data_IF_573771407460
#
_entry.id   IF_573771407460
#
_cell.length_a   1.000
_cell.length_b   1.000
_cell.length_c   1.000
_cell.angle_alpha   90.00
_cell.angle_beta   90.00
_cell.angle_gamma   90.00
#
_symmetry.space_group_name_H-M   'P 1'
#
loop_
_entity.id
_entity.type
_entity.pdbx_description
1 polymer ?
#
# COMPACT_ATOMS: atom_id res chain seq x y z
N UNK A 1 20.39 1.01 8.78
CA UNK A 1 19.39 0.13 8.96
C UNK A 1 18.55 0.82 9.02
N UNK A 2 17.55 1.16 7.81
CA UNK A 2 16.43 1.93 7.98
C UNK A 2 15.52 1.81 8.51
N UNK A 3 15.24 2.54 9.93
CA UNK A 3 14.90 2.78 10.77
C UNK A 3 13.13 2.98 10.77
N UNK A 4 12.90 3.62 9.88
CA UNK A 4 11.52 3.94 9.05
C UNK A 4 10.58 2.49 8.51
N UNK A 5 11.50 1.74 7.73
CA UNK A 5 11.13 0.16 7.87
C UNK A 5 10.67 -0.27 9.12
N UNK A 6 11.44 -0.38 10.09
CA UNK A 6 10.86 -1.01 11.27
C UNK A 6 10.00 -0.58 11.63
N UNK A 7 9.36 0.89 11.60
CA UNK A 7 8.39 0.88 12.58
C UNK A 7 6.72 0.95 11.62
N UNK A 8 7.12 0.77 10.36
CA UNK A 8 5.87 0.69 9.49
C UNK A 8 5.14 -0.95 9.70
N UNK A 9 6.26 -2.12 9.89
CA UNK A 9 6.42 -3.21 9.57
C UNK A 9 5.63 -3.39 11.38
N UNK A 10 4.74 -2.89 12.46
CA UNK A 10 4.32 -3.26 13.39
C UNK A 10 3.11 -2.76 13.50
N UNK A 11 2.20 -1.73 12.63
CA UNK A 11 1.64 -0.95 12.80
C UNK A 11 -0.12 -1.69 12.17
N UNK A 12 0.26 -3.57 11.55
CA UNK A 12 -0.95 -3.84 11.03
C UNK A 12 -1.18 -5.18 11.39
N UNK A 13 -2.58 -5.62 11.61
CA UNK A 13 -2.39 -7.38 12.24
C UNK A 13 -3.86 -8.08 11.86
N UNK A 14 -4.19 -8.89 11.65
CA UNK A 14 -5.26 -10.06 12.12
C UNK A 14 -5.21 -10.86 12.89
N UNK A 15 -6.66 -11.08 13.33
CA UNK A 15 -6.52 -12.27 14.48
C UNK A 15 -7.62 -11.79 15.20
N UNK A 16 -8.19 -12.53 16.01
CA UNK A 16 -9.60 -12.87 16.33
C UNK A 16 -9.68 -11.88 17.83
N UNK A 17 -10.61 -11.57 17.87
CA UNK A 17 -11.43 -10.69 19.05
C UNK A 17 -10.87 -11.77 20.33
N UNK A 18 -10.45 -11.77 20.98
CA UNK A 18 -10.55 -12.63 22.45
C UNK A 18 -11.09 -11.86 23.72
N UNK A 19 -10.95 -10.64 23.75
CA UNK A 19 -11.92 -10.01 24.84
C UNK A 19 -12.14 -8.53 24.39
N UNK A 20 -12.85 -7.97 24.93
CA UNK A 20 -13.91 -6.20 24.78
C UNK A 20 -13.54 -5.63 26.47
N UNK A 21 -13.76 -4.80 26.29
CA UNK A 21 -13.43 -3.69 27.45
C UNK A 21 -14.89 -3.37 27.76
N UNK A 22 -15.43 -2.76 29.10
CA UNK A 22 -16.67 -2.14 29.13
C UNK A 22 -17.46 -1.32 28.14
N UNK A 23 -18.77 -1.76 27.24
CA UNK A 23 -19.58 -0.90 26.43
C UNK A 23 -19.06 -1.36 25.27
N UNK A 24 -18.17 -2.32 24.69
CA UNK A 24 -17.98 -2.56 22.94
C UNK A 24 -19.24 -3.47 22.88
N UNK A 25 -19.39 -3.52 22.11
CA UNK A 25 -20.02 -4.14 21.19
C UNK A 25 -19.79 -5.50 20.45
N UNK A 26 -18.56 -5.15 19.98
CA UNK A 26 -17.83 -6.34 19.06
C UNK A 26 -17.63 -7.67 19.93
N UNK A 27 -17.81 -8.75 19.16
CA UNK A 27 -18.25 -10.08 19.89
C UNK A 27 -16.85 -10.86 20.07
N UNK A 28 -16.48 -11.26 21.14
CA UNK A 28 -15.34 -12.37 20.98
C UNK A 28 -15.73 -13.16 19.78
N UNK A 29 -14.73 -13.64 19.49
CA UNK A 29 -14.63 -14.60 18.35
C UNK A 29 -14.77 -14.25 16.84
N UNK A 30 -14.72 -12.75 16.60
CA UNK A 30 -15.27 -11.77 15.54
C UNK A 30 -13.61 -12.29 15.42
N UNK A 31 -13.46 -12.46 13.52
CA UNK A 31 -12.13 -12.39 13.18
C UNK A 31 -12.44 -10.71 12.40
N UNK A 32 -11.00 -9.86 12.89
CA UNK A 32 -10.72 -8.49 12.43
C UNK A 32 -9.73 -8.51 11.98
N UNK A 33 -8.94 -7.27 11.25
CA UNK A 33 -8.28 -6.44 10.48
C UNK A 33 -8.08 -5.42 11.48
N UNK A 34 -6.40 -4.77 11.65
CA UNK A 34 -6.12 -3.81 12.77
C UNK A 34 -5.16 -3.30 12.32
N UNK A 35 -5.63 -1.48 11.98
CA UNK A 35 -4.48 -1.27 11.53
C UNK A 35 -4.40 0.49 12.86
N UNK A 36 -2.96 -0.13 13.53
CA UNK A 36 -2.91 0.44 14.61
C UNK A 36 -2.07 1.52 14.53
N UNK A 37 -1.93 2.63 14.42
CA UNK A 37 -1.00 3.76 14.44
C UNK A 37 -0.33 4.27 15.65
N UNK A 38 -0.58 3.99 16.81
CA UNK A 38 -0.01 5.05 17.79
C UNK A 38 1.41 4.90 17.93
N UNK A 39 2.63 5.89 17.68
CA UNK A 39 3.56 6.36 17.51
C UNK A 39 4.44 6.15 19.04
N UNK A 40 3.15 6.19 20.04
CA UNK A 40 3.82 6.11 21.34
C UNK A 40 3.27 4.66 22.36
N UNK A 41 2.98 4.15 21.64
CA UNK A 41 2.61 2.95 22.71
C UNK A 41 4.07 1.86 22.49
N UNK A 42 3.90 1.01 23.43
CA UNK A 42 5.38 0.27 23.73
C UNK A 42 5.05 -1.42 23.26
N UNK A 43 3.72 -1.43 22.87
CA UNK A 43 3.25 -2.84 22.26
C UNK A 43 2.82 -2.37 20.98
N UNK A 44 3.12 -3.00 20.08
CA UNK A 44 2.76 -3.53 18.35
C UNK A 44 2.13 -4.60 18.52
N UNK A 45 1.77 -4.74 16.87
CA UNK A 45 1.04 -5.64 16.21
C UNK A 45 2.33 -6.64 16.03
N UNK A 46 3.08 -6.64 16.46
CA UNK A 46 4.11 -8.03 16.62
C UNK A 46 4.17 -8.93 17.91
N UNK A 47 3.26 -9.62 18.53
CA UNK A 47 2.64 -9.96 19.60
C UNK A 47 1.18 -11.02 19.45
N UNK A 48 1.24 -11.98 20.46
CA UNK A 48 0.38 -12.82 20.44
C UNK A 48 -1.35 -11.97 20.56
N UNK A 49 -0.88 -10.73 21.45
CA UNK A 49 -2.19 -9.88 21.80
C UNK A 49 -1.60 -8.59 21.47
N UNK A 50 -2.62 -8.09 20.89
CA UNK A 50 -2.81 -6.28 20.75
C UNK A 50 -4.01 -6.20 21.76
N UNK A 51 -3.39 -5.05 21.96
CA UNK A 51 -4.60 -4.25 22.79
C UNK A 51 -5.01 -2.93 22.06
N UNK A 52 -5.97 -2.74 21.19
CA UNK A 52 -6.15 -1.31 20.32
C UNK A 52 -7.88 -0.92 20.46
N UNK A 53 -7.81 0.58 20.17
CA UNK A 53 -8.84 1.00 20.44
C UNK A 53 -10.05 0.51 18.84
N UNK A 54 -11.44 0.83 18.94
CA UNK A 54 -12.11 0.39 17.51
C UNK A 54 -12.36 1.53 16.47
N UNK A 55 -11.27 2.26 16.62
CA UNK A 55 -11.12 3.11 15.31
C UNK A 55 -9.92 2.75 14.47
N UNK A 56 -9.11 1.49 15.18
CA UNK A 56 -8.12 1.03 15.09
C UNK A 56 -8.73 -0.39 13.90
N UNK A 57 -9.85 -0.60 14.28
CA UNK A 57 -10.18 -2.07 13.53
C UNK A 57 -11.09 -2.03 12.41
N UNK A 58 -11.31 -3.10 11.75
CA UNK A 58 -12.20 -3.83 11.08
C UNK A 58 -12.62 -5.07 11.13
N UNK A 59 -13.52 -5.62 10.41
CA UNK A 59 -14.22 -6.80 10.46
C UNK A 59 -12.87 -7.39 9.36
N UNK A 60 -12.41 -8.73 9.38
CA UNK A 60 -11.64 -9.29 8.49
C UNK A 60 -12.69 -9.93 6.89
N UNK A 61 -12.09 -9.67 6.21
CA UNK A 61 -12.85 -10.32 4.91
C UNK A 61 -13.51 -11.59 5.23
N UNK A 62 -14.90 -11.77 5.17
CA UNK A 62 -15.39 -13.53 4.98
C UNK A 62 -14.64 -14.51 4.47
N UNK A 63 -14.58 -15.56 5.29
CA UNK A 63 -13.78 -16.59 4.51
C UNK A 63 -12.28 -16.55 3.95
N UNK A 64 -11.70 -15.39 4.29
CA UNK A 64 -10.29 -15.37 4.21
C UNK A 64 -9.04 -15.68 5.42
N UNK A 65 -8.49 -16.14 5.04
CA UNK A 65 -7.09 -16.55 5.72
C UNK A 65 -6.49 -15.19 6.53
N UNK A 66 -6.13 -15.58 7.84
CA UNK A 66 -5.94 -14.34 8.53
C UNK A 66 -4.98 -13.56 8.23
N UNK A 67 -3.63 -15.01 7.98
CA UNK A 67 -2.37 -14.40 7.56
C UNK A 67 -2.26 -13.92 6.31
N UNK A 68 -3.31 -13.76 4.90
CA UNK A 68 -3.88 -13.27 3.74
C UNK A 68 -4.21 -11.68 4.50
N UNK A 69 -5.06 -11.68 5.26
CA UNK A 69 -6.09 -10.63 5.86
C UNK A 69 -5.24 -9.59 6.32
N UNK A 70 -3.72 -10.20 7.09
CA UNK A 70 -2.82 -9.34 7.54
C UNK A 70 -2.57 -8.75 7.14
N UNK A 71 -2.56 -8.40 5.50
CA UNK A 71 -1.15 -7.59 4.13
C UNK A 71 -2.34 -6.64 4.08
N UNK A 72 -3.82 -6.61 4.25
CA UNK A 72 -4.60 -5.30 3.75
C UNK A 72 -4.33 -4.41 4.57
N UNK A 73 -4.06 -4.24 5.81
CA UNK A 73 -4.15 -2.48 6.61
C UNK A 73 -3.45 -1.71 5.73
N UNK A 74 -2.47 -1.62 6.58
CA UNK A 74 -1.71 -0.74 6.22
C UNK A 74 -1.14 -0.53 4.81
N UNK A 75 -1.14 -1.42 3.91
CA UNK A 75 -0.89 -0.95 2.23
C UNK A 75 -1.99 -0.85 1.86
N UNK A 76 -3.12 -1.19 1.72
CA UNK A 76 -4.43 -1.24 1.21
C UNK A 76 -4.73 0.79 1.38
N UNK A 77 -4.88 1.28 3.04
CA UNK A 77 -5.01 2.12 3.33
C UNK A 77 -4.25 3.20 2.72
N UNK A 78 -2.84 2.61 2.41
CA UNK A 78 -1.58 4.03 2.30
C UNK A 78 -2.08 3.96 0.76
N UNK A 79 -2.43 3.21 0.24
CA UNK A 79 -2.95 3.42 -1.29
C UNK A 79 -4.17 4.01 -1.82
N UNK A 80 -5.20 3.60 -0.78
CA UNK A 80 -6.16 4.48 -0.83
C UNK A 80 -5.90 5.98 -0.74
N UNK A 81 -5.25 6.49 0.30
CA UNK A 81 -5.31 7.69 0.87
C UNK A 81 -4.09 8.44 0.12
N UNK A 82 -3.30 7.43 -0.72
CA UNK A 82 -2.59 8.50 -1.89
C UNK A 82 -3.22 8.86 -3.20
N UNK A 83 -3.90 7.91 -3.19
CA UNK A 83 -4.85 8.14 -4.49
C UNK A 83 -6.11 9.29 -4.23
N UNK A 84 -5.86 10.00 -2.83
CA UNK A 84 -7.41 10.84 -2.40
C UNK A 84 -6.00 12.24 -2.91
N UNK A 85 -5.22 11.85 -2.72
CA UNK A 85 -4.33 13.21 -3.04
C UNK A 85 -3.98 13.59 -4.23
N UNK A 86 -4.53 12.70 -5.38
CA UNK A 86 -4.44 13.08 -6.86
C UNK A 86 -6.19 13.40 -7.25
N UNK A 87 -6.16 14.62 -8.02
CA UNK A 87 -7.61 15.04 -8.24
C UNK A 87 -7.59 14.17 -9.74
N UNK A 88 -7.36 13.18 -9.76
CA UNK A 88 -7.81 11.86 -11.35
C UNK A 88 -8.97 12.09 -11.41
N UNK A 89 -9.81 12.31 -12.86
CA UNK A 89 -10.64 11.97 -13.41
C UNK A 89 -10.75 10.49 -14.38
N UNK A 90 -12.14 10.30 -14.65
CA UNK A 90 -11.67 8.80 -15.47
C UNK A 90 -11.34 9.19 -16.89
N UNK A 91 -10.74 8.42 -17.00
CA UNK A 91 -9.62 8.62 -18.53
C UNK A 91 -8.49 9.51 -18.14
N UNK A 92 -8.00 10.25 -17.11
CA UNK A 92 -6.61 10.78 -16.76
C UNK A 92 -5.46 9.87 -16.52
N UNK A 93 -4.54 10.00 -16.80
CA UNK A 93 -3.43 9.12 -16.68
C UNK A 93 -2.60 9.47 -15.18
N UNK A 94 -1.97 8.14 -14.94
CA UNK A 94 -1.49 7.75 -13.95
C UNK A 94 -0.22 6.87 -13.90
N UNK A 95 0.83 7.44 -13.22
CA UNK A 95 1.78 6.54 -13.35
C UNK A 95 1.96 6.06 -12.03
N UNK A 96 2.76 4.54 -11.63
CA UNK A 96 2.43 4.20 -10.25
C UNK A 96 4.05 3.66 -10.19
N UNK A 97 4.82 4.30 -9.49
CA UNK A 97 5.89 3.21 -9.53
C UNK A 97 6.54 2.34 -8.32
N UNK A 98 7.16 1.12 -8.66
CA UNK A 98 7.12 0.28 -7.65
C UNK A 98 5.59 -0.88 -7.53
N UNK A 99 4.90 -1.01 -8.60
CA UNK A 99 3.10 -1.07 -9.46
C UNK A 99 3.55 -2.50 -8.60
N UNK A 100 4.28 -3.72 -8.79
CA UNK A 100 4.23 -4.44 -8.12
C UNK A 100 4.37 -4.82 -6.83
N UNK A 101 4.95 -4.17 -5.81
CA UNK A 101 4.78 -3.48 -4.48
C UNK A 101 3.59 -4.12 -3.85
N UNK A 102 3.88 -4.01 -2.10
CA UNK A 102 2.63 -4.26 -1.60
C UNK A 102 1.65 -2.87 -1.70
N UNK A 103 2.14 -1.82 -1.93
CA UNK A 103 1.47 -0.75 -2.02
C UNK A 103 0.69 -0.31 -3.32
N UNK A 104 2.04 -0.58 -4.34
CA UNK A 104 1.56 0.00 -5.74
C UNK A 104 0.81 -1.08 -5.93
N UNK A 105 0.79 -2.62 -6.06
CA UNK A 105 -0.52 -3.29 -5.97
C UNK A 105 -2.26 -2.88 -5.80
N UNK A 106 -1.97 -2.91 -4.89
CA UNK A 106 -3.60 -2.06 -4.08
C UNK A 106 -3.40 -0.92 -5.35
N UNK A 107 -2.68 0.08 -5.04
CA UNK A 107 -2.76 1.05 -6.17
C UNK A 107 -3.76 1.51 -7.34
N UNK A 108 -2.75 0.37 -8.05
CA UNK A 108 -3.23 -0.24 -9.92
C UNK A 108 -4.58 -0.92 -9.28
N UNK A 109 -5.14 -1.65 -8.75
CA UNK A 109 -5.97 -2.39 -8.42
C UNK A 109 -7.65 -1.34 -8.41
N UNK A 110 -7.01 -0.78 -7.31
CA UNK A 110 -7.99 0.68 -6.81
C UNK A 110 -7.71 1.72 -7.65
N UNK A 111 -7.15 2.04 -8.41
CA UNK A 111 -7.16 3.15 -9.54
C UNK A 111 -7.89 2.81 -11.04
N UNK A 112 -7.65 1.47 -10.92
CA UNK A 112 -8.83 0.50 -12.08
C UNK A 112 -9.82 0.70 -11.65
N UNK A 113 -10.72 0.83 -10.75
CA UNK A 113 -12.10 0.61 -10.24
C UNK A 113 -12.34 2.52 -10.64
N UNK A 114 -11.57 3.42 -10.33
CA UNK A 114 -11.94 5.11 -10.67
C UNK A 114 -11.96 5.27 -12.22
N UNK A 115 -11.72 4.11 -13.08
CA UNK A 115 -11.62 4.48 -14.61
C UNK A 115 -10.24 5.57 -14.91
N UNK A 116 -9.03 5.17 -14.42
CA UNK A 116 -7.61 5.88 -14.67
C UNK A 116 -6.72 4.92 -15.16
N UNK A 117 -6.91 5.34 -16.65
CA UNK A 117 -5.44 4.73 -17.15
C UNK A 117 -3.89 4.25 -16.74
N UNK A 118 -3.10 3.63 -16.30
CA UNK A 118 -2.46 3.50 -15.44
C UNK A 118 -1.25 2.94 -16.44
N UNK A 119 0.05 3.94 -16.10
CA UNK A 119 1.38 3.52 -16.36
C UNK A 119 1.73 2.69 -15.25
N UNK A 120 2.17 1.43 -15.32
CA UNK A 120 2.91 0.83 -14.25
C UNK A 120 4.24 0.56 -14.39
N UNK A 121 5.30 0.86 -13.46
CA UNK A 121 6.67 0.41 -14.10
C UNK A 121 6.89 -0.67 -12.24
N UNK A 122 7.55 -1.94 -12.99
CA UNK A 122 7.93 -2.81 -12.39
C UNK A 122 9.36 -2.94 -13.22
N UNK A 123 9.72 -4.87 -12.37
CA UNK A 123 10.21 -5.54 -13.43
C UNK A 123 10.12 -5.98 -14.49
N UNK A 124 10.77 -6.51 -15.33
CA UNK A 124 9.96 -6.82 -16.71
C UNK A 124 8.93 -8.24 -16.35
N UNK A 125 9.53 -9.09 -15.51
CA UNK A 125 8.60 -10.20 -14.88
C UNK A 125 7.18 -9.89 -14.15
N UNK A 126 7.27 -8.66 -13.61
CA UNK A 126 6.36 -7.75 -13.72
C UNK A 126 5.01 -7.77 -14.22
N UNK A 127 5.37 -7.83 -15.45
CA UNK A 127 4.53 -7.10 -16.67
C UNK A 127 2.73 -7.58 -16.59
N UNK A 128 2.95 -9.15 -17.16
CA UNK A 128 1.77 -9.51 -17.37
C UNK A 128 1.18 -9.52 -16.14
N UNK A 129 2.24 -9.71 -14.62
CA UNK A 129 0.71 -9.53 -13.32
C UNK A 129 0.19 -8.22 -13.51
N UNK A 130 1.21 -7.12 -13.61
CA UNK A 130 0.12 -5.63 -13.78
C UNK A 130 -0.68 -5.79 -14.58
N UNK A 131 -0.97 -5.99 -16.35
CA UNK A 131 -1.61 -5.80 -17.18
C UNK A 131 -2.79 -6.73 -16.75
N UNK A 132 -2.95 -7.90 -15.75
CA UNK A 132 -3.90 -8.73 -15.38
C UNK A 132 -4.61 -8.04 -14.49
N UNK A 133 -4.18 -6.78 -13.47
CA UNK A 133 -4.81 -6.11 -12.02
C UNK A 133 -5.12 -4.69 -12.74
N UNK A 134 -4.94 -4.03 -14.21
CA UNK A 134 -5.59 -3.36 -14.69
C UNK A 134 -4.37 -2.26 -15.52
N UNK A 135 -3.05 -2.69 -15.44
CA UNK A 135 -2.38 -1.78 -15.97
C UNK A 135 -2.52 -1.38 -17.68
N UNK A 136 -2.88 -0.03 -17.91
CA UNK A 136 -2.86 0.17 -19.36
C UNK A 136 -1.78 0.12 -19.77
N UNK A 137 -0.72 0.18 -19.40
CA UNK A 137 0.62 0.13 -20.10
C UNK A 137 1.81 0.17 -18.98
N UNK A 138 3.07 -0.65 -19.68
CA UNK A 138 4.03 -1.19 -18.96
C UNK A 138 5.03 -0.19 -19.25
N UNK A 139 5.87 -0.13 -18.07
CA UNK A 139 7.28 0.37 -17.79
C UNK A 139 8.29 -0.17 -17.35
N UNK A 140 9.96 -0.46 -17.85
CA UNK A 140 10.91 -1.45 -16.90
C UNK A 140 11.42 -0.36 -16.13
N UNK A 141 11.25 -0.60 -15.11
CA UNK A 141 12.45 -0.37 -13.67
C UNK A 141 13.88 0.21 -14.37
N UNK A 142 13.94 -0.54 -15.53
CA UNK A 142 15.54 -0.62 -15.91
C UNK A 142 15.98 0.44 -17.22
N UNK A 143 14.39 0.89 -17.82
CA UNK A 143 14.44 2.19 -18.19
C UNK A 143 14.50 3.42 -18.09
N UNK A 144 15.31 4.60 -18.44
CA UNK A 144 14.81 6.28 -17.87
C UNK A 144 12.76 5.97 -17.71
N UNK A 145 12.58 6.32 -16.89
CA UNK A 145 11.62 6.11 -16.65
C UNK A 145 10.53 7.61 -17.08
N UNK A 146 10.95 8.64 -17.26
CA UNK A 146 10.35 9.49 -18.12
C UNK A 146 10.37 9.35 -19.95
N UNK A 147 11.13 8.80 -20.60
CA UNK A 147 11.16 8.96 -21.74
C UNK A 147 10.28 7.34 -21.80
N UNK A 148 10.69 6.48 -21.22
CA UNK A 148 9.72 5.00 -21.31
C UNK A 148 7.98 5.56 -21.11
N UNK A 149 7.99 6.58 -20.28
CA UNK A 149 6.43 7.35 -19.91
C UNK A 149 5.74 7.56 -20.84
N UNK A 150 6.67 8.79 -21.63
CA UNK A 150 6.45 9.64 -23.18
C UNK A 150 6.15 8.70 -24.09
N UNK A 151 6.75 7.90 -24.36
CA UNK A 151 6.62 6.78 -25.27
C UNK A 151 4.48 6.49 -25.26
N UNK A 152 4.07 6.31 -24.41
CA UNK A 152 2.74 5.98 -24.39
C UNK A 152 1.84 7.65 -24.06
N UNK A 153 2.71 8.35 -22.86
CA UNK A 153 2.04 9.38 -22.68
C UNK A 153 3.04 10.99 -23.12
N UNK A 154 3.30 11.23 -24.35
CA UNK A 154 4.33 12.23 -24.54
C UNK A 154 4.21 13.68 -24.16
N UNK A 155 3.14 14.29 -23.56
CA UNK A 155 3.24 15.20 -22.66
C UNK A 155 3.69 14.58 -20.69
N UNK A 156 3.09 13.59 -20.41
CA UNK A 156 3.35 13.13 -19.21
C UNK A 156 2.34 12.75 -18.94
N UNK A 157 2.39 12.24 -17.68
CA UNK A 157 0.97 11.54 -16.50
C UNK A 157 0.35 12.89 -15.99
N UNK A 158 -0.97 12.87 -15.97
CA UNK A 158 -1.61 13.56 -15.14
C UNK A 158 -1.19 13.56 -13.55
N UNK A 159 -1.00 12.23 -13.36
CA UNK A 159 -0.32 11.80 -11.61
C UNK A 159 0.51 10.92 -11.65
N UNK A 160 1.31 11.30 -10.81
CA UNK A 160 2.34 9.79 -10.51
C UNK A 160 1.93 9.44 -8.68
N UNK A 161 1.87 8.14 -8.40
CA UNK A 161 2.04 8.12 -7.32
C UNK A 161 3.62 6.79 -7.31
N UNK A 162 4.59 7.55 -6.00
CA UNK A 162 5.52 7.44 -6.06
C UNK A 162 5.18 5.87 -4.85
N UNK A 163 5.59 4.56 -5.07
CA UNK A 163 5.39 3.19 -4.20
C UNK A 163 6.74 3.15 -3.92
N UNK A 164 7.59 3.09 -5.05
CA UNK A 164 9.18 2.77 -4.93
C UNK A 164 10.18 3.43 -4.38
N UNK A 165 9.36 4.74 -3.86
CA UNK A 165 10.42 5.55 -3.38
C UNK A 165 11.38 6.17 -4.22
N UNK A 166 11.62 6.75 -5.30
CA UNK A 166 12.41 7.03 -5.84
C UNK A 166 12.79 8.47 -6.20
N UNK A 167 11.89 9.00 -5.59
CA UNK A 167 12.15 10.59 -5.31
C UNK A 167 12.26 11.29 -6.80
N UNK A 168 13.00 12.42 -7.17
CA UNK A 168 13.56 13.44 -7.90
C UNK A 168 12.78 12.45 -9.74
N UNK A 169 13.61 11.24 -10.16
CA UNK A 169 13.52 10.98 -11.00
C UNK A 169 11.98 10.99 -11.95
N UNK A 170 11.17 10.84 -10.60
CA UNK A 170 9.27 10.14 -10.82
C UNK A 170 8.72 11.32 -11.60
N UNK A 171 8.73 12.82 -10.79
CA UNK A 171 8.15 14.24 -11.29
C UNK A 171 8.33 14.57 -12.70
N UNK A 172 9.51 13.86 -13.54
CA UNK A 172 10.12 13.78 -14.34
C UNK A 172 9.41 13.41 -15.91
N UNK A 173 8.23 12.13 -15.20
CA UNK A 173 7.54 12.02 -15.89
C UNK A 173 6.09 12.15 -15.81
N UNK A 174 5.84 13.15 -14.88
CA UNK A 174 4.44 14.01 -14.34
C UNK A 174 4.31 15.55 -15.46
N UNK A 175 3.44 15.75 -16.36
CA UNK A 175 2.91 16.69 -17.17
C UNK A 175 3.60 18.01 -16.38
N UNK A 176 3.52 19.06 -16.84
CA UNK A 176 3.49 20.44 -16.28
C UNK A 176 2.04 20.96 -15.66
N UNK A 177 1.78 21.28 -14.30
CA UNK A 177 0.85 21.57 -13.54
C UNK A 177 0.39 20.43 -13.20
N UNK A 178 0.50 18.88 -13.12
CA UNK A 178 0.32 17.57 -12.83
C UNK A 178 0.84 17.42 -10.95
N UNK A 179 0.42 16.38 -10.60
CA UNK A 179 0.40 15.82 -9.27
C UNK A 179 1.21 15.03 -8.85
N UNK A 180 2.10 14.85 -7.97
CA UNK A 180 2.94 13.77 -7.64
C UNK A 180 2.88 13.43 -6.12
N UNK A 181 2.61 12.25 -6.05
CA UNK A 181 2.34 11.99 -4.38
C UNK A 181 3.34 10.56 -4.00
N UNK A 182 4.25 11.01 -3.02
CA UNK A 182 5.13 10.02 -2.64
C UNK A 182 4.31 9.03 -1.18
N UNK A 183 4.33 8.16 -1.04
CA UNK A 183 4.37 7.02 0.12
C UNK A 183 5.44 7.51 1.43
N UNK A 184 6.70 8.28 0.81
CA UNK A 184 7.78 8.66 2.04
C UNK A 184 7.98 10.15 1.92
N UNK A 185 8.19 10.60 2.99
CA UNK A 185 8.13 11.95 3.63
C UNK A 185 9.83 12.27 2.81
N UNK A 186 10.86 11.49 2.94
CA UNK A 186 12.00 11.72 3.03
C UNK A 186 12.88 11.58 1.92
N UNK A 187 12.26 11.62 0.77
CA UNK A 187 12.15 11.34 -0.79
C UNK A 187 11.57 12.23 -1.57
N UNK A 188 10.82 13.46 -1.08
CA UNK A 188 9.89 13.97 -2.03
C UNK A 188 11.18 14.82 -2.70
N UNK A 189 10.89 15.29 -3.80
CA UNK A 189 11.62 15.81 -4.88
C UNK A 189 11.18 17.44 -4.67
N UNK A 190 12.17 18.33 -5.03
CA UNK A 190 11.25 19.97 -4.75
C UNK A 190 10.59 20.46 -6.14
N UNK A 191 9.41 20.98 -5.82
CA UNK A 191 8.67 21.22 -6.90
C UNK A 191 9.12 21.85 -8.12
N UNK A 192 8.61 21.11 -9.39
CA UNK A 192 9.04 22.19 -10.49
C UNK A 192 8.33 22.03 -11.73
N UNK A 193 7.82 22.84 -12.91
CA UNK A 193 7.34 22.97 -13.63
C UNK A 193 5.34 23.26 -13.12
N UNK A 194 5.34 23.69 -11.80
CA UNK A 194 4.12 23.71 -11.62
C UNK A 194 3.36 22.39 -11.19
N UNK A 195 4.53 21.52 -10.62
CA UNK A 195 3.81 19.98 -10.57
C UNK A 195 3.72 20.40 -8.55
N UNK A 196 2.22 19.79 -8.30
CA UNK A 196 2.31 19.77 -6.99
C UNK A 196 2.89 18.18 -6.05
N UNK A 197 3.59 18.60 -5.51
CA UNK A 197 4.01 17.44 -4.80
C UNK A 197 3.91 16.88 -3.06
N UNK A 198 3.29 16.09 -2.77
CA UNK A 198 2.45 15.54 -1.56
C UNK A 198 3.21 14.52 -1.16
N UNK A 199 3.07 14.26 0.10
CA UNK A 199 3.25 12.51 0.84
C UNK A 199 2.14 12.26 1.18
N UNK A 200 1.91 10.94 1.54
CA UNK A 200 0.61 10.61 1.83
C UNK A 200 0.92 9.59 3.47
N UNK A 201 0.19 10.15 4.01
CA UNK A 201 0.38 9.12 6.24
C UNK A 201 -0.84 8.21 6.08
N UNK A 202 -0.71 7.14 6.29
CA UNK A 202 -2.26 6.33 6.62
C UNK A 202 -2.19 6.67 8.03
N UNK A 203 -3.33 6.73 8.52
CA UNK A 203 -4.29 6.79 9.62
C UNK A 203 -5.15 5.61 9.86
N UNK A 204 -5.53 5.41 11.30
CA UNK A 204 -6.70 4.54 11.22
C UNK A 204 -7.90 5.18 10.90
N UNK A 205 -8.62 4.82 10.19
CA UNK A 205 -9.78 5.10 9.41
C UNK A 205 -10.78 3.75 9.31
N UNK A 206 -11.67 3.63 10.19
CA UNK A 206 -12.46 1.97 10.16
C UNK A 206 -13.44 2.26 9.11
N UNK A 207 -13.84 3.09 8.95
CA UNK A 207 -14.61 3.18 7.72
C UNK A 207 -14.26 3.17 6.50
N UNK A 208 -13.00 3.18 6.21
CA UNK A 208 -11.97 2.78 4.89
C UNK A 208 -11.68 1.58 4.97
N UNK A 209 -11.12 1.09 6.12
CA UNK A 209 -10.66 0.07 6.63
C UNK A 209 -11.24 -1.16 6.24
N UNK A 210 -12.88 -0.53 6.81
CA UNK A 210 -13.82 -1.49 6.41
C UNK A 210 -14.40 -1.69 4.70
N UNK A 211 -14.15 -0.65 4.09
CA UNK A 211 -14.40 -1.04 2.99
C UNK A 211 -13.44 -1.72 1.78
N UNK A 212 -12.31 -1.27 2.54
CA UNK A 212 -10.91 -1.89 1.59
C UNK A 212 -10.83 -3.26 2.33
N UNK A 213 -11.34 -3.39 3.40
CA UNK A 213 -11.40 -5.27 3.67
C UNK A 213 -12.60 -6.19 2.41
N UNK A 214 -13.69 -5.74 2.64
CA UNK A 214 -15.17 -5.85 1.50
C UNK A 214 -14.78 -6.01 0.36
N UNK A 215 -13.75 -4.50 -0.03
CA UNK A 215 -12.87 -5.08 -1.90
C UNK A 215 -12.44 -6.60 -1.78
N UNK A 216 -11.39 -6.85 -0.75
CA UNK A 216 -10.72 -7.91 -0.85
C UNK A 216 -11.88 -9.27 -0.61
N UNK A 217 -12.70 -9.19 -0.02
CA UNK A 217 -14.05 -9.87 -0.06
C UNK A 217 -14.29 -10.59 -1.35
N UNK A 218 -14.65 -9.60 -2.17
CA UNK A 218 -15.15 -10.03 -3.59
C UNK A 218 -14.44 -9.55 -4.68
N UNK A 219 -12.84 -9.62 -4.13
CA UNK A 219 -11.72 -10.38 -4.89
C UNK A 219 -11.75 -8.50 -5.99
N UNK A 220 -11.54 -7.76 -5.90
CA UNK A 220 -11.32 -6.36 -6.43
C UNK A 220 -9.82 -5.87 -5.97
N UNK A 221 -9.67 -6.38 -4.63
CA UNK A 221 -8.15 -6.48 -4.01
C UNK A 221 -7.26 -7.69 -3.70
N UNK A 222 -6.24 -7.86 -4.46
CA UNK A 222 -5.94 -8.84 -4.31
C UNK A 222 -4.84 -9.01 -3.29
N UNK A 223 -5.05 -9.48 -1.61
CA UNK A 223 -4.31 -9.60 -0.87
C UNK A 223 -2.75 -10.30 -1.28
N UNK A 224 -1.91 -10.20 -0.83
CA UNK A 224 -0.77 -11.16 -0.83
C UNK A 224 0.76 -11.15 0.21
N UNK A 225 0.54 -12.76 0.43
CA UNK A 225 2.04 -13.01 1.22
C UNK A 225 2.80 -13.52 0.83
N UNK A 226 4.58 -12.99 0.82
CA UNK A 226 5.31 -13.20 0.18
C UNK A 226 6.25 -14.06 1.11
N UNK A 227 5.72 -14.23 2.18
CA UNK A 227 6.39 -15.37 2.70
C UNK A 227 6.02 -14.94 4.54
N UNK A 228 5.86 -16.14 5.18
CA UNK A 228 6.10 -16.12 6.84
C UNK A 228 6.95 -16.66 7.44
N UNK A 229 6.97 -15.72 8.55
CA UNK A 229 7.88 -16.77 10.15
C UNK A 229 7.18 -16.65 11.28
N UNK A 230 7.20 -17.24 11.79
CA UNK A 230 6.94 -17.58 13.61
C UNK A 230 7.57 -16.52 13.94
N UNK A 231 6.76 -15.62 15.08
CA UNK A 231 7.19 -14.61 15.46
C UNK A 231 8.32 -14.56 16.45
N UNK A 232 8.74 -15.98 16.93
CA UNK A 232 10.30 -16.37 17.57
C UNK A 232 11.35 -15.27 16.43
N UNK A 233 10.92 -15.69 15.19
CA UNK A 233 12.14 -15.17 13.93
C UNK A 233 11.82 -13.93 13.35
N UNK A 234 11.50 -13.57 13.96
CA UNK A 234 10.99 -11.45 13.94
C UNK A 234 12.58 -10.66 13.30
N UNK A 235 13.39 -11.25 14.43
CA UNK A 235 14.84 -10.77 13.70
C UNK A 235 15.06 -10.99 11.93
N UNK A 236 14.99 -12.49 11.77
CA UNK A 236 14.92 -13.03 10.00
C UNK A 236 14.05 -12.03 9.17
N UNK A 237 13.19 -12.02 9.47
CA UNK A 237 11.80 -11.39 8.87
C UNK A 237 12.06 -10.15 8.57
N UNK A 238 12.95 -9.41 9.67
CA UNK A 238 12.68 -7.88 9.21
C UNK A 238 14.58 -7.51 8.65
N UNK A 239 15.25 -8.73 8.62
CA UNK A 239 16.77 -8.97 7.84
C UNK A 239 16.10 -8.99 6.31
N UNK A 240 15.25 -10.02 6.38
CA UNK A 240 14.91 -10.76 4.75
C UNK A 240 14.14 -9.01 4.47
N UNK A 241 13.26 -7.92 4.95
CA UNK A 241 12.60 -7.39 4.31
C UNK A 241 13.70 -6.19 3.64
N UNK A 242 14.41 -6.67 4.69
CA UNK A 242 15.84 -4.86 4.13
C UNK A 242 16.10 -5.00 2.49
N UNK A 243 16.01 -6.68 2.82
CA UNK A 243 16.79 -7.36 0.72
C UNK A 243 15.89 -6.76 -0.14
N UNK A 244 14.86 -6.24 0.73
CA UNK A 244 13.56 -5.99 -0.95
C UNK A 244 13.23 -7.09 -1.65
N UNK A 245 12.46 -6.46 -3.17
CA UNK A 245 12.18 -7.24 -4.21
C UNK A 245 11.61 -8.41 -4.25
N UNK A 246 10.24 -8.08 -3.27
CA UNK A 246 9.33 -8.80 -2.86
C UNK A 246 7.51 -8.31 -3.88
N UNK A 247 7.17 -9.39 -4.14
CA UNK A 247 5.71 -9.08 -4.37
C UNK A 247 4.70 -9.59 -3.11
N UNK A 248 4.64 -8.99 -2.16
CA UNK A 248 3.38 -9.30 -1.39
C UNK A 248 4.12 -8.62 0.30
N UNK A 249 3.63 -9.07 0.94
CA UNK A 249 4.09 -8.79 2.75
C UNK A 249 4.58 -10.17 2.89
N UNK A 250 5.88 -9.72 4.17
CA UNK A 250 5.90 -11.14 4.83
C UNK A 250 5.07 -10.40 6.14
N UNK A 251 4.95 -11.90 6.60
CA UNK A 251 3.87 -11.70 7.48
C UNK A 251 4.65 -12.73 8.88
N UNK A 252 4.05 -12.38 10.28
CA UNK A 252 4.59 -12.63 11.54
C UNK A 252 3.59 -13.91 11.44
N UNK A 253 3.76 -15.04 12.21
CA UNK A 253 2.63 -16.00 12.79
C UNK A 253 3.21 -16.39 14.12
N UNK A 254 2.07 -16.54 15.13
CA UNK A 254 2.46 -16.96 16.52
C UNK A 254 3.19 -18.08 16.84
#
# INVERSE_FOLDING_TARGET
VDEHAHESARLEAAGTVDAVGPGVLLKVGTPVIVFDAPVLRPTKAQAEYLVTDLNSIAPAPEGMDLTLAATIPLNAMTASMALDHLPLRPRDTLLITGAAGAVGGYAVELARTRGVRIVAQGRPEDEEFLRDRGATWFVSRDEELSDAVRRFVPEGVDGALDAAALGAPAPAAVRDGGVFVSVRVDVLPTPERGVVVRNTTAGPEPTRLAYLSALAEVGVLTPRVAQTYPLSQAPDAHAQLTRGGRRGRIVLVP
#
